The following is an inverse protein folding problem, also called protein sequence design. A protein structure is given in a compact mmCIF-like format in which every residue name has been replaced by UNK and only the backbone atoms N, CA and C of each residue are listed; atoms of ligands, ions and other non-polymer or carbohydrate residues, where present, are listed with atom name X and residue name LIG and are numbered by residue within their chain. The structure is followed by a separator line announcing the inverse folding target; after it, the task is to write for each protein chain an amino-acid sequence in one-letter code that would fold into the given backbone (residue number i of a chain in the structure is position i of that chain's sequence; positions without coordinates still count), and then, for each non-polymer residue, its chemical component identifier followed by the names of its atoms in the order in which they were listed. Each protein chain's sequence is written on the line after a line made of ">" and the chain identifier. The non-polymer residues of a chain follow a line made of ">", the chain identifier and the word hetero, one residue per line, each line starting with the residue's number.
data_IF_038915762348
#
_entry.id   IF_038915762348
#
_cell.length_a   1.000
_cell.length_b   1.000
_cell.length_c   1.000
_cell.angle_alpha   90.00
_cell.angle_beta   90.00
_cell.angle_gamma   90.00
#
_symmetry.space_group_name_H-M   'P 1'
#
loop_
_entity.id
_entity.type
_entity.pdbx_description
1 polymer ?
#
# COMPACT_ATOMS: atom_id res chain seq x y z
N UNK A 1 6.19 15.28 10.81
CA UNK A 1 4.97 15.08 10.54
C UNK A 1 4.43 14.56 9.00
N UNK A 2 3.75 13.23 9.11
CA UNK A 2 3.70 12.76 7.50
C UNK A 2 2.93 13.81 6.58
N UNK A 3 3.66 14.44 6.01
CA UNK A 3 3.01 15.84 5.24
C UNK A 3 1.98 15.30 3.83
N UNK A 4 2.70 14.00 3.32
CA UNK A 4 1.83 13.45 1.95
C UNK A 4 0.70 12.57 2.53
N UNK A 5 -0.54 12.67 3.09
CA UNK A 5 -1.62 11.95 3.32
C UNK A 5 -1.87 11.41 1.76
N UNK A 6 -1.96 10.32 1.68
CA UNK A 6 -3.13 9.45 0.61
C UNK A 6 -4.64 9.35 0.98
N UNK A 7 -5.13 10.27 0.24
CA UNK A 7 -6.73 10.88 0.19
C UNK A 7 -7.80 9.40 -0.02
N UNK A 8 -7.03 8.44 -0.11
CA UNK A 8 -7.69 6.96 -0.64
C UNK A 8 -7.72 6.46 0.68
N UNK A 9 -6.95 6.12 1.56
CA UNK A 9 -6.65 5.44 2.92
C UNK A 9 -7.06 6.34 4.14
N UNK A 10 -8.32 5.93 4.75
CA UNK A 10 -8.84 6.70 6.03
C UNK A 10 -7.65 6.45 7.09
N UNK A 11 -7.35 5.40 7.44
CA UNK A 11 -6.32 5.41 8.61
C UNK A 11 -5.35 4.42 7.97
N UNK A 12 -4.10 4.58 8.80
CA UNK A 12 -2.82 3.30 9.06
C UNK A 12 -2.21 3.60 10.40
N UNK A 13 -1.98 2.11 10.39
CA UNK A 13 -1.74 2.08 11.76
C UNK A 13 -0.19 0.63 12.01
N UNK A 14 0.75 0.55 12.53
CA UNK A 14 1.51 -0.75 12.69
C UNK A 14 1.25 -1.44 14.12
N UNK A 15 1.74 -2.37 14.22
CA UNK A 15 1.77 -2.98 15.26
C UNK A 15 2.24 -2.38 16.49
N UNK A 16 1.63 -1.99 17.79
CA UNK A 16 2.21 -1.53 18.96
C UNK A 16 2.95 -2.26 19.57
N UNK A 17 3.12 -3.93 19.59
CA UNK A 17 3.97 -4.85 20.56
C UNK A 17 5.17 -5.03 19.24
N UNK A 18 6.47 -4.92 19.99
CA UNK A 18 7.20 -6.19 18.87
C UNK A 18 8.46 -4.78 18.48
N UNK A 19 9.71 -4.76 18.33
CA UNK A 19 10.61 -4.03 17.91
C UNK A 19 10.56 -2.94 16.80
N UNK A 20 10.73 -1.51 16.28
CA UNK A 20 10.68 -1.18 15.85
C UNK A 20 9.05 0.13 14.71
N UNK A 21 8.17 -0.18 16.19
CA UNK A 21 6.82 -0.30 15.77
C UNK A 21 6.98 0.96 14.98
N UNK A 22 7.81 2.08 15.18
CA UNK A 22 7.72 3.14 14.32
C UNK A 22 8.42 3.22 12.94
N UNK A 23 9.15 2.10 12.96
CA UNK A 23 9.69 1.59 11.00
C UNK A 23 8.54 1.55 10.42
N UNK A 24 7.64 0.43 10.97
CA UNK A 24 6.62 -0.27 10.49
C UNK A 24 5.84 0.76 10.14
N UNK A 25 5.68 1.81 11.00
CA UNK A 25 4.45 3.12 10.57
C UNK A 25 5.43 3.82 9.79
N UNK A 26 6.32 3.94 9.55
CA UNK A 26 7.19 4.66 8.53
C UNK A 26 6.69 4.16 7.21
N UNK A 27 6.59 2.99 7.22
CA UNK A 27 6.87 2.30 5.80
C UNK A 27 5.63 2.03 5.55
N UNK A 28 4.68 1.81 5.98
CA UNK A 28 3.07 2.12 5.90
C UNK A 28 2.57 3.44 5.28
N UNK A 29 3.30 4.82 5.56
CA UNK A 29 3.04 5.76 4.78
C UNK A 29 3.91 6.18 4.20
N UNK A 30 5.07 5.87 3.61
CA UNK A 30 5.82 5.37 2.34
C UNK A 30 5.35 4.63 1.52
N UNK A 31 4.42 3.40 1.33
CA UNK A 31 3.50 2.94 0.92
C UNK A 31 2.33 3.27 0.76
N UNK A 32 2.01 4.17 1.18
CA UNK A 32 0.38 4.89 1.05
C UNK A 32 0.73 5.76 0.26
N UNK A 33 1.81 7.06 0.35
CA UNK A 33 2.21 7.29 -0.39
C UNK A 33 2.66 7.18 -2.20
N UNK A 34 3.50 6.15 -1.88
CA UNK A 34 4.07 5.69 -3.54
C UNK A 34 2.56 5.02 -4.53
N UNK A 35 1.68 4.24 -3.25
CA UNK A 35 0.43 4.06 -4.21
C UNK A 35 -0.87 5.22 -4.53
N UNK A 36 -0.41 6.38 -4.22
CA UNK A 36 -1.37 7.13 -4.49
C UNK A 36 -1.76 7.55 -5.89
N UNK A 37 -1.25 8.10 -6.41
CA UNK A 37 -1.68 8.01 -8.08
C UNK A 37 -2.13 6.97 -8.95
N UNK A 38 -2.10 5.53 -8.37
CA UNK A 38 -2.09 4.75 -8.75
C UNK A 38 -4.06 4.46 -7.82
N UNK A 39 -3.58 4.38 -7.04
CA UNK A 39 -4.88 4.19 -6.14
C UNK A 39 -6.36 5.83 -6.60
N UNK A 40 -6.17 7.09 -7.00
CA UNK A 40 -6.48 7.58 -7.43
C UNK A 40 -7.51 7.21 -9.44
N UNK A 41 -6.45 7.21 -9.71
CA UNK A 41 -6.75 6.83 -11.05
C UNK A 41 -7.30 5.49 -11.43
N UNK A 42 -7.73 4.58 -10.75
CA UNK A 42 -8.10 3.54 -10.14
C UNK A 42 -9.44 3.09 -9.58
N UNK A 43 -9.90 4.63 -8.84
CA UNK A 43 -11.00 4.61 -7.77
C UNK A 43 -11.05 3.41 -7.16
N UNK A 44 -9.71 3.34 -6.29
CA UNK A 44 -9.04 2.52 -5.18
C UNK A 44 -9.31 2.94 -3.53
N UNK A 45 -10.17 2.38 -2.61
CA UNK A 45 -10.56 2.91 -1.59
C UNK A 45 -10.24 1.61 -0.44
N UNK A 46 -9.16 2.33 0.77
CA UNK A 46 -8.94 1.25 1.76
C UNK A 46 -9.16 2.59 3.10
N UNK A 47 -10.00 1.62 3.57
CA UNK A 47 -10.39 2.10 5.06
C UNK A 47 -9.34 2.13 6.40
N UNK A 48 -8.94 0.86 6.30
CA UNK A 48 -7.53 0.43 7.15
C UNK A 48 -6.74 0.10 6.67
N UNK A 49 -5.06 0.50 6.42
CA UNK A 49 -3.71 0.14 6.18
C UNK A 49 -3.30 -0.33 7.36
N UNK A 50 -3.14 -1.52 7.68
CA UNK A 50 -1.80 -1.89 9.07
C UNK A 50 -1.41 -2.62 8.47
N UNK A 51 -0.37 -2.97 9.52
CA UNK A 51 0.66 -4.36 9.88
C UNK A 51 -0.46 -5.02 10.74
N UNK A 52 0.47 -6.35 10.21
CA UNK A 52 0.03 -7.59 11.16
C UNK A 52 1.62 -8.91 11.06
N UNK A 53 1.35 -10.14 11.90
CA UNK A 53 2.12 -10.69 11.83
C UNK A 53 1.90 -12.19 12.34
N UNK A 54 0.86 -12.72 11.36
CA UNK A 54 0.57 -14.06 11.60
C UNK A 54 1.54 -15.29 12.19
N UNK A 55 1.14 -16.26 12.25
CA UNK A 55 1.81 -17.45 12.55
C UNK A 55 2.31 -17.89 11.08
N UNK A 56 0.97 -17.96 10.20
CA UNK A 56 1.51 -18.80 9.03
C UNK A 56 2.69 -18.05 8.16
N UNK A 57 3.59 -18.88 7.78
CA UNK A 57 4.58 -18.17 7.09
C UNK A 57 4.83 -17.50 6.45
N UNK A 58 3.82 -18.16 4.92
CA UNK A 58 3.12 -17.56 3.86
C UNK A 58 2.46 -16.62 3.11
N UNK A 59 1.89 -16.28 4.53
CA UNK A 59 0.83 -15.29 4.73
C UNK A 59 1.87 -13.51 5.00
N UNK A 60 1.97 -12.94 3.80
CA UNK A 60 2.16 -12.14 3.69
C UNK A 60 1.31 -10.64 2.84
N UNK A 61 0.36 -10.95 2.84
CA UNK A 61 -1.18 -9.79 2.95
C UNK A 61 -2.47 -10.77 2.97
N UNK A 62 -3.71 -9.55 3.48
CA UNK A 62 -4.51 -9.82 3.23
C UNK A 62 -5.40 -8.89 2.95
N UNK A 63 -6.19 -8.69 2.24
CA UNK A 63 -7.64 -7.92 1.87
C UNK A 63 -8.86 -8.53 2.77
N UNK A 64 -9.42 -7.93 3.57
CA UNK A 64 -10.51 -7.81 4.48
C UNK A 64 -11.64 -7.38 3.19
N UNK A 65 -12.83 -7.74 3.32
CA UNK A 65 -14.27 -7.23 2.85
C UNK A 65 -13.81 -6.05 1.28
N UNK A 66 -12.84 -6.15 0.27
CA UNK A 66 -12.08 -5.31 -0.78
C UNK A 66 -12.61 -4.15 -0.74
N UNK A 67 -11.50 -4.10 0.70
CA UNK A 67 -11.03 -2.71 0.82
C UNK A 67 -11.07 -2.17 1.93
N UNK A 68 -12.06 -2.71 2.93
CA UNK A 68 -12.24 -2.37 4.48
C UNK A 68 -11.25 -2.35 5.27
N UNK A 69 -10.42 -3.44 4.80
CA UNK A 69 -8.92 -3.51 5.20
C UNK A 69 -7.99 -4.35 4.91
N UNK A 70 -7.04 -3.52 4.78
CA UNK A 70 -5.72 -4.54 4.26
C UNK A 70 -4.79 -4.44 5.07
N UNK A 71 -4.16 -5.97 5.37
CA UNK A 71 -3.14 -6.23 6.20
C UNK A 71 -1.75 -6.82 5.53
N UNK A 72 -0.72 -6.04 6.19
CA UNK A 72 0.28 -5.76 5.02
C UNK A 72 1.80 -6.81 6.37
N UNK A 73 2.67 -7.46 6.23
CA UNK A 73 3.71 -8.52 6.92
C UNK A 73 4.40 -7.11 6.85
N UNK A 74 5.26 -6.53 7.35
CA UNK A 74 6.05 -5.92 7.20
C UNK A 74 7.85 -6.34 7.68
N UNK A 75 8.07 -7.38 9.01
CA UNK A 75 8.83 -8.06 9.23
C UNK A 75 8.87 -9.77 9.17
N UNK A 76 9.78 -10.24 9.13
CA UNK A 76 10.04 -11.35 8.56
C UNK A 76 9.83 -12.62 9.60
N UNK A 77 8.98 -13.00 9.03
CA UNK A 77 8.29 -14.63 10.22
C UNK A 77 9.64 -15.18 10.89
N UNK A 78 10.69 -15.47 10.48
CA UNK A 78 11.66 -16.32 11.41
C UNK A 78 12.91 -15.17 12.22
N UNK A 79 12.39 -13.75 11.72
CA UNK A 79 13.34 -13.00 12.99
C UNK A 79 12.50 -11.16 12.75
N UNK A 80 11.78 -11.07 13.52
CA UNK A 80 10.68 -10.03 13.94
C UNK A 80 11.37 -8.67 13.45
N UNK A 81 13.11 -8.94 14.34
CA UNK A 81 13.59 -8.06 14.24
C UNK A 81 13.97 -6.89 13.10
N UNK A 82 14.59 -8.25 11.74
CA UNK A 82 14.20 -8.02 10.71
C UNK A 82 12.94 -7.38 9.88
N UNK A 83 13.19 -6.08 9.19
CA UNK A 83 12.18 -5.56 8.49
C UNK A 83 12.45 -5.79 7.37
N UNK A 84 10.99 -6.35 6.54
CA UNK A 84 10.80 -6.76 5.04
C UNK A 84 11.39 -5.70 4.00
N UNK A 85 12.04 -5.93 2.87
CA UNK A 85 11.85 -4.65 1.72
C UNK A 85 10.96 -4.07 1.57
N UNK A 86 11.21 -2.91 0.84
CA UNK A 86 9.76 -2.23 0.77
C UNK A 86 9.03 -2.20 -0.39
N UNK A 87 9.81 -2.55 -1.51
CA UNK A 87 9.68 -2.69 -2.64
C UNK A 87 8.73 -4.22 -2.88
N UNK A 88 9.66 -5.05 -2.31
CA UNK A 88 8.44 -6.43 -1.64
C UNK A 88 7.04 -6.72 -1.14
N UNK A 89 7.35 -5.29 -0.35
CA UNK A 89 5.92 -5.32 0.78
C UNK A 89 4.77 -4.33 -0.68
N UNK A 90 5.41 -3.53 -1.23
CA UNK A 90 4.89 -2.50 -2.49
C UNK A 90 3.81 -3.83 -3.08
N UNK A 91 4.18 -4.71 -3.32
CA UNK A 91 4.11 -5.65 -4.63
C UNK A 91 3.17 -6.12 -3.87
N UNK A 92 3.42 -6.46 -2.84
CA UNK A 92 1.83 -7.44 -1.86
C UNK A 92 0.94 -6.58 -2.22
N UNK A 93 1.26 -4.90 -1.30
CA UNK A 93 -0.06 -4.28 -1.49
C UNK A 93 -0.48 -4.09 -2.70
N UNK A 94 -0.27 -3.72 -3.84
CA UNK A 94 -0.90 -4.21 -4.82
C UNK A 94 -0.97 -5.02 -5.43
N UNK A 95 -0.71 -6.66 -4.52
CA UNK A 95 -1.79 -8.19 -4.93
C UNK A 95 -2.99 -7.96 -4.47
N UNK A 96 -3.24 -7.21 -3.23
CA UNK A 96 -4.14 -6.84 -1.70
C UNK A 96 -4.86 -5.87 -2.91
N UNK A 97 -4.67 -4.55 -3.34
CA UNK A 97 -5.40 -3.79 -4.34
C UNK A 97 -6.15 -4.17 -5.33
N UNK A 98 -5.68 -5.39 -6.06
CA UNK A 98 -6.62 -6.00 -6.81
C UNK A 98 -7.78 -6.78 -6.13
N UNK A 99 -7.44 -7.36 -5.37
CA UNK A 99 -8.76 -8.16 -3.91
C UNK A 99 -9.62 -7.13 -4.15
N UNK A 100 -10.04 -5.80 -4.11
CA UNK A 100 -10.68 -4.64 -4.08
C UNK A 100 -11.94 -5.54 -5.48
N UNK A 101 -11.33 -6.00 -6.52
CA UNK A 101 -12.25 -5.93 -7.58
C UNK A 101 -11.97 -7.73 -7.52
N UNK A 102 -11.14 -8.33 -7.22
CA UNK A 102 -11.43 -9.79 -8.16
C UNK A 102 -10.85 -10.50 -6.79
N UNK A 103 -11.73 -11.38 -6.56
CA UNK A 103 -11.45 -12.56 -5.11
C UNK A 103 -10.16 -13.42 -5.66
N UNK A 104 -11.01 -14.48 -7.04
CA UNK A 104 -9.67 -15.40 -7.01
C UNK A 104 -8.97 -15.23 -7.64
N UNK A 105 -7.90 -15.96 -7.67
CA UNK A 105 -6.20 -15.90 -8.43
C UNK A 105 -6.56 -16.77 -9.88
N UNK A 106 -7.03 -15.88 -10.56
CA UNK A 106 -7.72 -16.25 -11.81
C UNK A 106 -6.81 -15.51 -12.79
N UNK A 107 -6.81 -15.55 -14.08
CA UNK A 107 -6.22 -14.80 -15.01
C UNK A 107 -6.57 -13.10 -15.38
N UNK A 108 -7.61 -12.96 -14.79
CA UNK A 108 -8.31 -11.76 -14.98
C UNK A 108 -7.33 -10.81 -13.31
N UNK A 109 -7.00 -11.61 -12.49
CA UNK A 109 -6.92 -10.97 -11.29
C UNK A 109 -5.33 -11.17 -11.84
N UNK A 110 -4.11 -12.11 -12.50
CA UNK A 110 -3.23 -11.86 -12.73
C UNK A 110 -2.61 -10.98 -13.83
N UNK A 111 -4.00 -10.58 -14.65
CA UNK A 111 -3.48 -9.19 -15.86
C UNK A 111 -4.17 -8.13 -15.05
N UNK A 112 -4.90 -7.78 -14.07
CA UNK A 112 -5.14 -6.46 -12.86
C UNK A 112 -3.81 -6.40 -12.58
N UNK A 113 -3.37 -7.12 -11.95
CA UNK A 113 -2.04 -6.99 -11.26
C UNK A 113 -1.07 -6.70 -11.63
N UNK A 114 -0.65 -7.19 -13.12
CA UNK A 114 0.59 -6.86 -13.35
C UNK A 114 0.09 -5.35 -14.33
N UNK A 115 -0.75 -5.28 -14.27
CA UNK A 115 -1.13 -3.58 -14.86
C UNK A 115 -1.01 -2.84 -14.14
N UNK A 116 -1.34 -3.19 -12.74
CA UNK A 116 -0.73 -2.18 -11.31
C UNK A 116 0.77 -2.56 -11.56
N UNK A 117 1.11 -3.29 -11.57
CA UNK A 117 2.66 -3.32 -10.94
C UNK A 117 3.30 -2.25 -12.48
N UNK A 118 2.90 -2.42 -14.07
CA UNK A 118 3.31 -1.39 -15.00
C UNK A 118 3.22 -0.15 -14.90
N UNK A 119 1.89 0.40 -14.23
CA UNK A 119 1.17 1.69 -13.85
C UNK A 119 2.32 2.37 -12.64
N UNK A 120 2.20 1.37 -11.46
CA UNK A 120 3.48 1.71 -10.43
C UNK A 120 4.69 1.87 -10.57
N UNK A 121 5.46 1.05 -11.46
CA UNK A 121 6.91 1.44 -11.96
C UNK A 121 6.67 2.57 -12.63
N UNK A 122 6.09 2.77 -13.57
CA UNK A 122 5.53 4.12 -14.76
C UNK A 122 5.76 5.33 -13.54
N UNK A 123 4.97 5.24 -12.57
CA UNK A 123 4.86 6.70 -11.46
C UNK A 123 5.80 6.63 -10.89
N UNK A 124 6.71 5.46 -10.28
CA UNK A 124 7.90 6.16 -9.53
C UNK A 124 9.29 6.38 -10.55
N UNK A 125 8.68 5.78 -11.90
CA UNK A 125 10.04 6.63 -12.24
C UNK A 125 10.27 7.68 -12.99
N UNK A 126 9.25 8.60 -12.78
CA UNK A 126 8.45 9.75 -13.67
C UNK A 126 8.43 10.45 -12.06
N UNK A 127 8.56 10.22 -10.90
CA UNK A 127 8.38 10.86 -9.58
C UNK A 127 7.04 11.25 -9.34
N UNK A 128 5.46 10.34 -9.44
CA UNK A 128 4.39 11.10 -9.73
C UNK A 128 3.95 10.02 -8.90
N UNK A 129 3.32 11.06 -7.91
CA UNK A 129 1.97 10.89 -6.55
C UNK A 129 1.43 11.63 -6.89
N UNK A 130 0.05 11.74 -5.61
CA UNK A 130 -0.87 12.31 -5.72
C UNK A 130 -0.32 13.93 -5.06
N UNK A 131 -0.06 14.86 -5.55
CA UNK A 131 0.46 16.15 -5.49
C UNK A 131 -0.84 17.31 -5.13
N UNK A 132 -1.78 16.47 -4.11
CA UNK A 132 -2.93 17.41 -3.42
C UNK A 132 -2.13 18.30 -2.07
N UNK A 133 -1.13 18.86 -2.27
CA UNK A 133 -1.02 20.02 -1.54
C UNK A 133 -0.06 20.68 -2.26
N UNK A 134 -0.04 21.75 -2.61
CA UNK A 134 -0.14 23.46 -3.26
C UNK A 134 -1.21 24.40 -3.16
N UNK A 135 -1.83 25.58 -2.53
CA UNK A 135 -2.74 25.79 -3.48
C UNK A 135 -2.67 26.15 -4.71
N UNK A 136 -3.80 25.91 -5.58
CA UNK A 136 -3.20 26.57 -6.91
C UNK A 136 -3.39 27.86 -7.32
N UNK A 137 -2.03 27.84 -7.63
CA UNK A 137 -2.10 29.21 -8.10
C UNK A 137 -2.36 28.87 -9.63
N UNK A 138 -4.20 29.39 -10.30
CA UNK A 138 -4.36 29.69 -11.48
C UNK A 138 -3.46 30.42 -11.96
N UNK A 139 -2.79 29.83 -13.70
CA UNK A 139 -2.33 30.34 -14.64
C UNK A 139 -2.72 29.95 -15.40
N UNK A 140 -4.19 30.89 -15.29
CA UNK A 140 -5.38 31.55 -16.71
C UNK A 140 -4.90 33.12 -16.40
N UNK A 141 -4.66 33.55 -18.17
CA UNK A 141 -4.59 35.06 -18.50
C UNK A 141 -3.26 35.04 -19.39
#
# INVERSE_FOLDING_TARGET
>A
KFENKNPNISTIASLKKGPFPDDCLRMLYSLSHKVSKLMHKNNLRIIHLQEFHPKQENLLGMNVNKGSKILLRLRHNNDSYLLMDEDSVLDTLLHELVHNSIGPHNTHFHKLWEDYRQQQWANLNLGLYNNFLGKGARLGG
#
